data_IF_270594197622
#
_entry.id   IF_270594197622
#
_cell.length_a   1.000
_cell.length_b   1.000
_cell.length_c   1.000
_cell.angle_alpha   90.00
_cell.angle_beta   90.00
_cell.angle_gamma   90.00
#
_symmetry.space_group_name_H-M   'P 1'
#
loop_
_entity.id
_entity.type
_entity.pdbx_description
1 polymer ?
#
# COMPACT_ATOMS: atom_id res chain seq x y z
N UNK A 1 1.83 -19.05 -25.57
CA UNK A 1 0.72 -19.04 -24.63
C UNK A 1 -0.22 -20.41 -24.96
N UNK A 2 -0.88 -19.72 -26.12
CA UNK A 2 -1.81 -20.88 -26.88
C UNK A 2 -1.04 -22.49 -26.81
N UNK A 3 0.13 -22.45 -27.51
CA UNK A 3 0.89 -23.89 -26.97
C UNK A 3 0.69 -25.03 -25.40
N UNK A 4 0.85 -23.73 -24.49
CA UNK A 4 0.73 -24.49 -23.00
C UNK A 4 -0.53 -24.77 -22.57
N UNK A 5 -1.57 -23.67 -23.48
CA UNK A 5 -3.36 -23.97 -22.94
C UNK A 5 -3.45 -25.40 -23.81
N UNK A 6 -3.03 -25.91 -25.23
CA UNK A 6 -3.01 -26.33 -26.03
C UNK A 6 -2.65 -28.13 -25.24
N UNK A 7 -1.64 -28.18 -24.96
CA UNK A 7 -0.99 -28.89 -24.16
C UNK A 7 -1.67 -29.25 -22.46
N UNK A 8 -2.27 -28.76 -21.89
CA UNK A 8 -2.93 -28.67 -20.93
C UNK A 8 -4.58 -29.27 -20.56
N UNK A 9 -5.14 -28.48 -21.98
CA UNK A 9 -6.28 -29.03 -22.68
C UNK A 9 -6.55 -30.42 -22.60
N UNK A 10 -4.94 -30.75 -23.60
CA UNK A 10 -5.05 -32.21 -24.12
C UNK A 10 -4.93 -33.62 -22.69
N UNK A 11 -4.01 -32.93 -21.65
CA UNK A 11 -3.73 -33.30 -20.74
C UNK A 11 -5.00 -33.36 -19.44
N UNK A 12 -6.31 -32.77 -19.27
CA UNK A 12 -7.24 -32.42 -18.89
C UNK A 12 -8.39 -33.12 -19.28
N UNK A 13 -8.25 -33.27 -20.88
CA UNK A 13 -9.19 -34.35 -21.46
C UNK A 13 -9.19 -36.29 -20.83
N UNK A 14 -7.47 -36.19 -20.59
CA UNK A 14 -6.92 -37.77 -20.78
C UNK A 14 -7.59 -37.77 -18.78
N UNK A 15 -7.37 -37.15 -18.09
CA UNK A 15 -7.61 -36.60 -16.20
C UNK A 15 -9.22 -36.96 -15.89
N UNK A 16 -9.86 -36.26 -17.36
CA UNK A 16 -11.36 -36.19 -17.44
C UNK A 16 -11.87 -34.95 -16.09
N UNK A 17 -10.37 -34.16 -16.26
CA UNK A 17 -11.00 -32.66 -15.56
C UNK A 17 -9.79 -31.45 -16.15
N UNK A 18 -10.56 -29.83 -16.19
CA UNK A 18 -9.73 -28.80 -16.78
C UNK A 18 -8.69 -28.72 -15.88
N UNK A 19 -7.41 -28.54 -16.89
CA UNK A 19 -5.82 -28.14 -15.77
C UNK A 19 -5.53 -26.63 -15.56
N UNK A 20 -6.24 -25.83 -14.45
CA UNK A 20 -5.64 -24.82 -14.39
C UNK A 20 -4.34 -23.84 -14.98
N UNK A 21 -4.05 -22.87 -15.53
CA UNK A 21 -3.24 -22.05 -15.55
C UNK A 21 -3.55 -20.78 -14.84
N UNK A 22 -2.31 -20.82 -14.16
CA UNK A 22 -2.45 -19.34 -13.15
C UNK A 22 -1.17 -19.00 -13.58
N UNK A 23 -0.55 -17.41 -14.24
CA UNK A 23 0.20 -16.93 -14.51
C UNK A 23 0.92 -15.67 -13.62
N UNK A 24 1.61 -15.39 -13.45
CA UNK A 24 2.38 -14.06 -12.28
C UNK A 24 2.46 -12.70 -13.23
N UNK A 25 2.10 -11.97 -13.20
CA UNK A 25 2.66 -10.63 -14.16
C UNK A 25 2.62 -9.54 -13.66
N UNK A 26 3.83 -8.32 -14.32
CA UNK A 26 4.01 -7.38 -13.95
C UNK A 26 2.84 -6.63 -12.90
N UNK A 27 2.97 -5.49 -12.67
CA UNK A 27 1.45 -5.01 -11.28
C UNK A 27 0.87 -4.49 -11.82
N UNK A 28 1.18 -3.93 -13.01
CA UNK A 28 -0.17 -2.86 -14.17
C UNK A 28 0.27 -3.59 -15.72
N UNK A 29 -1.12 -3.21 -16.32
CA UNK A 29 -1.25 -3.67 -17.91
C UNK A 29 -0.24 -3.30 -18.61
N UNK A 30 0.24 -1.75 -18.23
CA UNK A 30 1.09 -1.12 -19.11
C UNK A 30 2.82 -1.93 -19.14
N UNK A 31 2.68 -2.34 -17.86
CA UNK A 31 4.28 -2.92 -17.22
C UNK A 31 4.12 -4.54 -17.81
N UNK A 32 2.89 -4.99 -18.10
CA UNK A 32 2.77 -6.57 -19.03
C UNK A 32 3.24 -6.44 -20.34
N UNK A 33 2.79 -5.10 -20.83
CA UNK A 33 3.32 -4.33 -22.87
C UNK A 33 4.35 -4.63 -23.01
N UNK A 34 4.97 -3.40 -21.98
CA UNK A 34 6.29 -3.26 -22.04
C UNK A 34 7.29 -4.74 -21.57
N UNK A 35 6.85 -5.58 -21.18
CA UNK A 35 7.58 -6.69 -20.96
C UNK A 35 7.47 -7.98 -21.70
N UNK A 36 6.33 -7.48 -23.12
CA UNK A 36 6.25 -8.56 -24.12
C UNK A 36 4.83 -9.23 -23.77
N UNK A 37 4.23 -9.28 -22.70
CA UNK A 37 3.06 -10.02 -22.27
C UNK A 37 1.53 -9.33 -22.88
N UNK A 38 1.38 -10.13 -23.46
CA UNK A 38 -0.65 -9.75 -24.17
C UNK A 38 -1.64 -9.99 -23.34
N UNK A 39 -1.79 -9.42 -21.66
CA UNK A 39 -2.23 -10.27 -21.15
C UNK A 39 -4.07 -10.46 -20.61
N UNK A 40 -4.15 -8.96 -21.87
CA UNK A 40 -5.69 -9.05 -22.37
C UNK A 40 -5.70 -9.71 -23.49
N UNK A 41 -5.15 -10.03 -24.40
CA UNK A 41 -5.53 -11.30 -25.61
C UNK A 41 -5.42 -12.60 -24.82
N UNK A 42 -4.70 -12.82 -23.88
CA UNK A 42 -4.75 -14.65 -22.57
C UNK A 42 -5.99 -14.23 -22.32
N UNK A 43 -6.66 -13.27 -21.45
CA UNK A 43 -7.97 -13.57 -20.96
C UNK A 43 -9.23 -13.58 -21.95
N UNK A 44 -9.01 -12.81 -22.63
CA UNK A 44 -10.06 -12.89 -23.52
C UNK A 44 -9.87 -13.81 -24.35
N UNK A 45 -8.70 -14.61 -24.83
CA UNK A 45 -9.11 -15.96 -25.80
C UNK A 45 -9.12 -17.24 -24.43
N UNK A 46 -9.52 -16.85 -23.43
CA UNK A 46 -9.58 -18.17 -22.37
C UNK A 46 -8.30 -18.91 -22.19
N UNK A 47 -7.39 -18.13 -22.39
CA UNK A 47 -5.88 -19.04 -22.48
C UNK A 47 -5.43 -19.25 -21.01
N UNK A 48 -5.76 -18.27 -20.07
CA UNK A 48 -5.16 -18.37 -18.99
C UNK A 48 -6.79 -18.89 -17.69
N UNK A 49 -6.43 -19.19 -16.56
CA UNK A 49 -7.15 -19.38 -15.73
C UNK A 49 -7.44 -18.24 -14.54
N UNK A 50 -6.19 -17.46 -14.52
CA UNK A 50 -6.02 -16.77 -13.48
C UNK A 50 -4.74 -16.24 -13.78
N UNK A 51 -5.18 -14.46 -13.51
CA UNK A 51 -3.79 -13.43 -13.49
C UNK A 51 -3.39 -13.53 -12.06
N UNK A 52 -1.75 -12.59 -11.50
CA UNK A 52 -1.55 -12.85 -10.88
C UNK A 52 -0.94 -11.26 -10.88
N UNK A 53 -0.85 -9.94 -11.00
CA UNK A 53 -0.63 -8.82 -10.69
C UNK A 53 0.37 -8.97 -9.35
N UNK A 54 1.50 -8.42 -9.91
CA UNK A 54 2.63 -8.80 -9.22
C UNK A 54 3.62 -7.55 -8.54
N UNK A 55 3.38 -7.05 -7.47
CA UNK A 55 4.73 -6.20 -7.23
C UNK A 55 6.07 -7.35 -6.84
N UNK A 56 7.46 -7.07 -7.15
CA UNK A 56 8.57 -7.34 -7.20
C UNK A 56 9.06 -8.20 -5.61
N UNK A 57 9.23 -7.07 -4.43
CA UNK A 57 9.76 -7.86 -3.36
C UNK A 57 8.60 -7.51 -2.09
N UNK A 58 8.36 -6.69 -2.32
CA UNK A 58 7.50 -5.86 -0.83
C UNK A 58 5.83 -5.92 -1.13
N UNK A 59 4.98 -5.54 -0.38
CA UNK A 59 3.87 -5.63 0.32
C UNK A 59 3.63 -4.02 -0.59
N UNK A 60 2.78 -4.33 -1.49
CA UNK A 60 2.22 -2.59 -1.83
C UNK A 60 0.74 -2.54 -1.46
N UNK A 61 0.36 -1.43 -1.32
CA UNK A 61 -1.27 -1.11 -1.16
C UNK A 61 -1.94 -0.02 -2.33
N UNK A 62 -1.18 -0.22 -3.28
CA UNK A 62 -1.87 0.57 -4.40
C UNK A 62 -1.24 -0.16 -6.27
N UNK A 63 -0.87 -1.58 -6.56
CA UNK A 63 -0.70 -1.66 -7.53
C UNK A 63 -2.45 -1.62 -8.10
N UNK A 64 -2.38 -1.22 -9.69
CA UNK A 64 -3.38 -0.69 -10.11
C UNK A 64 -3.70 -2.39 -10.66
N UNK A 65 -4.58 -3.08 -10.12
CA UNK A 65 -4.97 -4.47 -10.24
C UNK A 65 -6.52 -4.52 -11.34
N UNK A 66 -7.24 -3.15 -10.83
CA UNK A 66 -8.54 -3.11 -11.20
C UNK A 66 -8.21 -3.07 -12.78
N UNK A 67 -7.29 -2.01 -13.29
CA UNK A 67 -6.88 -2.69 -14.67
C UNK A 67 -7.32 -4.13 -15.45
N UNK A 68 -6.89 -4.76 -14.48
CA UNK A 68 -7.30 -6.47 -14.83
C UNK A 68 -8.16 -6.59 -14.46
N UNK A 69 -8.85 -6.46 -13.74
CA UNK A 69 -10.20 -6.98 -13.09
C UNK A 69 -11.24 -6.24 -14.10
N UNK A 70 -11.15 -5.06 -14.82
CA UNK A 70 -11.54 -4.58 -15.86
C UNK A 70 -12.13 -5.45 -16.87
N UNK A 71 -10.91 -6.37 -17.10
CA UNK A 71 -10.49 -7.31 -18.41
C UNK A 71 -11.14 -8.31 -18.41
N UNK A 72 -11.06 -9.05 -17.03
CA UNK A 72 -11.47 -10.09 -16.25
C UNK A 72 -13.18 -10.47 -16.61
N UNK A 73 -13.55 -9.02 -15.63
CA UNK A 73 -15.20 -9.02 -15.68
C UNK A 73 -15.95 -9.48 -17.17
N UNK A 74 -15.11 -9.40 -18.07
CA UNK A 74 -15.67 -9.72 -19.77
C UNK A 74 -15.32 -11.46 -19.86
N UNK A 75 -14.65 -12.36 -18.86
CA UNK A 75 -13.98 -13.17 -19.78
C UNK A 75 -14.06 -14.25 -18.20
N UNK A 76 -13.38 -15.71 -18.70
CA UNK A 76 -13.42 -16.61 -17.34
C UNK A 76 -12.14 -16.62 -16.53
N UNK A 77 -11.48 -15.57 -16.91
CA UNK A 77 -10.38 -15.47 -16.08
C UNK A 77 -10.33 -15.14 -14.79
N UNK A 78 -9.77 -15.43 -13.70
CA UNK A 78 -9.63 -14.77 -12.30
C UNK A 78 -8.83 -13.77 -12.41
N UNK A 79 -8.64 -13.05 -11.37
CA UNK A 79 -7.30 -11.81 -11.11
C UNK A 79 -7.46 -12.11 -9.04
N UNK A 80 -6.16 -12.45 -9.05
CA UNK A 80 -5.89 -12.29 -7.85
C UNK A 80 -4.35 -11.60 -7.32
N UNK A 81 -4.69 -11.00 -6.05
CA UNK A 81 -3.80 -9.93 -6.25
C UNK A 81 -2.87 -10.60 -5.34
N UNK A 82 -1.23 -10.20 -5.58
CA UNK A 82 -0.37 -10.60 -4.50
C UNK A 82 0.12 -10.26 -3.79
N UNK A 83 0.54 -10.66 -2.36
CA UNK A 83 0.37 -10.51 -1.13
C UNK A 83 1.82 -10.69 -0.56
N UNK A 84 2.89 -9.95 0.32
CA UNK A 84 4.14 -10.27 0.40
C UNK A 84 3.72 -10.34 2.26
N UNK A 85 4.84 -10.89 3.15
CA UNK A 85 5.12 -11.06 4.39
C UNK A 85 6.08 -9.64 4.68
N UNK A 86 7.10 -9.28 3.93
CA UNK A 86 7.57 -8.26 3.56
C UNK A 86 7.41 -6.98 3.38
N UNK A 87 7.52 -6.18 4.09
CA UNK A 87 7.54 -4.26 3.41
C UNK A 87 8.75 -3.33 3.85
N UNK A 88 8.50 -2.23 3.34
CA UNK A 88 9.79 -1.42 3.28
C UNK A 88 9.86 -1.03 4.84
N UNK A 89 11.11 -0.52 5.44
CA UNK A 89 11.90 -0.39 6.52
C UNK A 89 10.37 0.58 7.38
N UNK A 90 10.03 0.27 8.32
CA UNK A 90 8.65 1.03 9.21
C UNK A 90 8.65 0.72 10.07
N UNK A 91 8.64 1.95 11.20
CA UNK A 91 7.48 1.85 12.75
C UNK A 91 6.43 1.42 12.78
N UNK A 92 5.80 0.33 13.91
CA UNK A 92 5.05 0.21 13.69
C UNK A 92 3.72 1.43 14.29
N UNK A 93 2.51 1.76 13.58
CA UNK A 93 1.61 2.90 13.79
C UNK A 93 0.81 2.69 15.42
N UNK A 94 1.13 3.69 15.99
CA UNK A 94 0.37 3.81 17.31
C UNK A 94 -0.41 5.07 17.01
N UNK A 95 -2.01 5.14 18.22
CA UNK A 95 -2.70 6.00 18.07
C UNK A 95 -1.77 7.47 18.39
N UNK A 96 -1.17 7.35 19.44
CA UNK A 96 -0.01 8.39 19.94
C UNK A 96 1.32 7.91 19.70
N UNK A 97 1.79 9.28 18.61
CA UNK A 97 2.95 8.79 18.56
C UNK A 97 4.17 9.66 19.58
N UNK A 98 4.78 8.80 20.47
CA UNK A 98 5.74 9.30 21.45
C UNK A 98 7.28 8.61 20.67
N UNK A 99 8.72 9.60 21.05
CA UNK A 99 10.12 9.39 21.02
C UNK A 99 10.64 8.13 21.41
N UNK A 100 9.71 7.69 22.69
CA UNK A 100 10.14 6.57 23.08
C UNK A 100 10.00 5.29 22.49
N UNK A 101 8.58 5.37 22.20
CA UNK A 101 7.49 3.97 20.93
C UNK A 101 8.75 3.80 19.64
N UNK A 102 9.74 4.89 19.27
CA UNK A 102 10.44 4.77 18.12
C UNK A 102 12.06 4.49 18.22
N UNK A 103 12.28 3.83 19.45
CA UNK A 103 13.48 3.67 20.23
C UNK A 103 14.11 2.49 19.23
N UNK A 104 13.66 1.54 19.35
CA UNK A 104 14.33 -0.01 18.21
C UNK A 104 14.36 0.67 17.08
N UNK A 105 14.50 -0.68 16.61
CA UNK A 105 14.69 -0.47 14.77
C UNK A 105 14.18 -0.59 14.13
N UNK A 106 13.68 0.28 12.97
CA UNK A 106 12.43 -0.34 12.29
C UNK A 106 12.67 -1.61 11.53
N UNK A 107 11.34 -2.35 11.64
CA UNK A 107 11.04 -3.33 10.90
C UNK A 107 10.81 -3.52 9.95
N UNK A 108 11.06 -5.01 8.53
CA UNK A 108 10.55 -5.00 7.56
C UNK A 108 9.60 -6.21 7.07
N UNK A 109 8.73 -6.85 8.14
CA UNK A 109 8.08 -7.40 8.47
C UNK A 109 6.81 -7.13 8.47
N UNK A 110 6.05 -7.29 7.23
CA UNK A 110 4.56 -6.68 7.14
C UNK A 110 3.68 -7.12 8.34
N UNK A 111 2.98 -6.66 8.92
CA UNK A 111 2.07 -6.61 10.09
C UNK A 111 0.96 -7.03 9.40
N UNK A 112 0.04 -7.71 10.60
CA UNK A 112 -1.32 -7.59 9.65
C UNK A 112 -2.03 -6.32 9.49
N UNK A 113 -2.13 -5.64 10.31
CA UNK A 113 -2.87 -4.19 9.76
C UNK A 113 -2.11 -3.53 8.65
N UNK A 114 -1.31 -3.91 8.04
CA UNK A 114 -0.63 -3.23 6.79
C UNK A 114 -1.05 -4.55 5.62
N UNK A 115 -1.41 -5.68 5.62
CA UNK A 115 -1.79 -6.47 5.05
C UNK A 115 -3.55 -6.36 5.02
N UNK A 116 -4.50 -6.42 5.43
CA UNK A 116 -5.67 -5.96 5.77
C UNK A 116 -5.73 -4.50 5.10
N UNK A 117 -5.36 -3.83 5.02
CA UNK A 117 -5.13 -2.30 4.38
C UNK A 117 -4.86 -2.55 3.06
N UNK A 118 -3.53 -3.39 2.74
CA UNK A 118 -3.87 -4.09 1.45
C UNK A 118 -4.90 -4.75 0.48
N UNK A 119 -5.25 -5.59 0.93
CA UNK A 119 -6.09 -6.81 1.33
C UNK A 119 -7.37 -5.85 0.59
N UNK A 120 -8.12 -5.14 1.73
CA UNK A 120 -9.26 -4.15 1.42
C UNK A 120 -9.34 -3.18 0.05
N UNK A 121 -7.99 -2.19 0.13
CA UNK A 121 -7.71 -1.98 -1.72
C UNK A 121 -8.23 -2.56 -2.32
N UNK A 122 -7.24 -3.57 -2.64
CA UNK A 122 -7.53 -5.08 -3.91
C UNK A 122 -8.86 -5.42 -3.65
N UNK A 123 -9.64 -5.91 -2.84
CA UNK A 123 -10.52 -6.36 -2.85
C UNK A 123 -11.89 -4.87 -3.48
N UNK A 124 -11.80 -3.67 -3.28
CA UNK A 124 -12.61 -2.89 -3.67
C UNK A 124 -11.84 -2.68 -5.08
N UNK A 125 -11.18 -3.34 -5.82
CA UNK A 125 -10.64 -3.46 -7.10
C UNK A 125 -11.19 -4.69 -7.75
N UNK A 126 -12.17 -5.25 -7.24
CA UNK A 126 -13.00 -6.50 -7.90
C UNK A 126 -12.05 -7.71 -7.94
N UNK A 127 -11.17 -8.14 -7.22
CA UNK A 127 -10.08 -9.15 -6.96
C UNK A 127 -11.06 -10.30 -7.21
N UNK A 128 -10.64 -11.27 -7.68
CA UNK A 128 -11.37 -12.67 -7.00
C UNK A 128 -10.60 -13.61 -5.73
N UNK A 129 -9.24 -12.99 -5.64
CA UNK A 129 -8.49 -13.68 -4.76
C UNK A 129 -7.18 -13.17 -4.42
N UNK A 130 -6.19 -13.80 -3.60
CA UNK A 130 -4.83 -13.28 -3.15
C UNK A 130 -3.96 -14.80 -3.61
N UNK A 131 -2.70 -14.39 -3.89
CA UNK A 131 -1.26 -15.14 -3.69
C UNK A 131 -0.63 -14.56 -2.46
N UNK A 132 -0.48 -15.61 -1.36
CA UNK A 132 1.02 -15.37 -0.26
C UNK A 132 1.52 -15.80 -1.20
N UNK A 133 2.59 -14.56 -1.68
CA UNK A 133 4.26 -15.34 -1.96
C UNK A 133 5.47 -14.98 -0.81
N UNK A 134 6.42 -15.66 -0.86
CA UNK A 134 7.41 -15.98 0.29
C UNK A 134 6.59 -15.83 1.62
N UNK A 135 5.63 -16.49 1.77
CA UNK A 135 5.34 -16.70 3.12
C UNK A 135 5.21 -18.57 3.50
N UNK A 136 6.75 -18.63 4.26
CA UNK A 136 7.39 -19.78 4.65
C UNK A 136 5.99 -20.87 5.75
N UNK A 137 6.27 -22.30 4.93
CA UNK A 137 5.58 -23.09 6.28
C UNK A 137 6.14 -23.50 6.85
N UNK A 138 5.80 -24.44 7.41
CA UNK A 138 4.15 -24.46 7.75
C UNK A 138 4.09 -22.41 8.27
N UNK A 139 2.62 -22.08 8.25
CA UNK A 139 2.48 -20.36 8.73
C UNK A 139 2.72 -20.34 10.11
N UNK A 140 3.31 -19.40 10.21
CA UNK A 140 3.21 -18.98 11.87
C UNK A 140 2.11 -18.17 12.48
N UNK A 141 1.90 -17.81 13.59
CA UNK A 141 0.27 -17.66 13.91
C UNK A 141 0.13 -16.40 13.20
N UNK A 142 1.14 -15.52 13.10
CA UNK A 142 0.76 -14.18 12.61
C UNK A 142 0.34 -14.36 10.83
N UNK A 143 0.76 -15.21 10.10
CA UNK A 143 0.81 -15.54 8.79
C UNK A 143 -0.72 -15.91 8.57
N UNK A 144 -1.11 -16.89 9.76
CA UNK A 144 -2.46 -17.65 9.93
C UNK A 144 -3.91 -16.65 10.08
N UNK A 145 -3.20 -15.28 10.77
CA UNK A 145 -4.16 -14.88 11.41
C UNK A 145 -4.67 -13.41 9.36
N UNK A 146 -3.48 -13.33 9.08
CA UNK A 146 -3.12 -13.07 7.58
C UNK A 146 -3.97 -13.56 6.19
N UNK A 147 -4.00 -14.57 6.69
CA UNK A 147 -4.57 -15.65 5.74
C UNK A 147 -6.21 -15.46 6.11
N UNK A 148 -6.35 -15.73 7.10
CA UNK A 148 -7.87 -15.70 7.64
C UNK A 148 -8.54 -14.46 7.07
N UNK A 149 -8.24 -13.07 7.79
CA UNK A 149 -8.17 -11.97 7.01
C UNK A 149 -8.41 -11.93 5.62
N UNK A 150 -7.61 -12.41 4.83
CA UNK A 150 -7.70 -12.29 3.27
C UNK A 150 -8.87 -13.42 2.76
N UNK A 151 -9.38 -14.47 3.57
CA UNK A 151 -10.41 -15.42 3.59
C UNK A 151 -11.61 -14.58 3.85
N UNK A 152 -11.60 -13.76 4.81
CA UNK A 152 -12.51 -13.18 5.83
C UNK A 152 -12.87 -11.71 5.76
N UNK A 153 -13.25 -10.99 4.30
CA UNK A 153 -12.44 -9.41 4.73
C UNK A 153 -13.65 -8.81 5.65
N UNK A 154 -14.93 -8.92 6.34
CA UNK A 154 -15.79 -9.12 7.74
C UNK A 154 -14.95 -8.80 9.04
N UNK A 155 -13.78 -10.04 8.84
CA UNK A 155 -12.99 -9.77 9.96
C UNK A 155 -11.74 -8.48 9.75
N UNK A 156 -11.47 -8.21 9.07
CA UNK A 156 -10.27 -7.42 8.37
C UNK A 156 -10.87 -5.89 9.20
N UNK A 157 -12.03 -5.32 8.99
CA UNK A 157 -12.64 -4.80 9.15
C UNK A 157 -13.02 -4.60 11.15
N UNK A 158 -13.06 -5.72 11.54
CA UNK A 158 -12.70 -5.63 13.10
C UNK A 158 -11.43 -4.92 13.94
N UNK A 159 -10.26 -5.59 13.07
CA UNK A 159 -8.88 -5.19 13.34
C UNK A 159 -8.58 -3.56 12.76
N UNK A 160 -7.30 -3.38 13.82
CA UNK A 160 -6.71 -2.47 13.40
C UNK A 160 -6.29 -2.75 11.66
N UNK A 161 -5.99 -1.91 10.70
CA UNK A 161 -5.77 -1.89 9.17
C UNK A 161 -4.94 -0.68 8.73
N UNK A 162 -4.00 -0.44 7.82
CA UNK A 162 -3.05 0.35 7.54
C UNK A 162 -2.86 0.43 6.06
N UNK A 163 -3.63 1.20 5.85
CA UNK A 163 -3.82 1.89 4.55
C UNK A 163 -2.41 3.14 4.06
N UNK A 164 -1.21 2.95 2.95
CA UNK A 164 -0.50 3.19 2.58
C UNK A 164 -0.10 3.53 1.61
N UNK A 165 0.86 4.68 1.12
CA UNK A 165 1.33 4.25 -0.14
C UNK A 165 2.72 3.62 -0.30
N UNK A 166 2.66 3.32 -1.38
CA UNK A 166 3.98 2.37 -1.30
C UNK A 166 4.89 3.07 -1.41
N UNK A 167 5.97 3.16 -0.86
CA UNK A 167 7.54 3.54 -1.55
C UNK A 167 8.33 3.05 -2.74
N UNK A 168 8.88 3.44 -3.54
CA UNK A 168 10.27 3.30 -4.08
C UNK A 168 10.83 2.08 -3.36
N UNK A 169 11.23 0.65 -3.77
CA UNK A 169 12.00 0.03 -3.44
C UNK A 169 13.70 -0.33 -4.34
N UNK A 170 14.47 -0.55 -3.78
CA UNK A 170 15.91 -0.44 -4.55
C UNK A 170 16.20 -0.29 -5.96
N UNK A 171 15.17 -1.57 -6.72
CA UNK A 171 15.42 -1.30 -8.55
C UNK A 171 14.19 -0.75 -8.58
N UNK A 172 13.22 0.00 -8.52
CA UNK A 172 12.15 0.44 -9.19
C UNK A 172 12.33 1.65 -10.31
N UNK A 173 13.02 0.94 -11.31
CA UNK A 173 12.98 1.60 -12.40
C UNK A 173 11.49 2.32 -12.71
N UNK A 174 11.09 3.05 -12.46
CA UNK A 174 9.42 3.63 -13.35
C UNK A 174 9.20 3.42 -14.48
N UNK A 175 8.29 2.61 -15.01
CA UNK A 175 7.62 2.49 -15.93
C UNK A 175 8.55 1.68 -17.12
N UNK A 176 9.37 0.42 -16.11
CA UNK A 176 9.67 -0.65 -16.80
C UNK A 176 8.40 -1.64 -15.88
N UNK A 177 9.14 -2.69 -15.56
CA UNK A 177 8.77 -3.68 -14.95
C UNK A 177 7.76 -3.11 -13.74
N UNK A 178 7.92 -2.26 -13.54
CA UNK A 178 7.00 -1.54 -12.21
C UNK A 178 6.34 -0.45 -12.42
N UNK A 179 5.12 -0.37 -11.45
CA UNK A 179 4.59 1.17 -11.61
C UNK A 179 4.69 1.99 -10.73
N UNK A 180 4.77 3.31 -11.24
CA UNK A 180 5.72 4.66 -10.79
C UNK A 180 4.72 4.48 -9.24
N UNK A 181 5.53 5.12 -8.57
CA UNK A 181 5.81 5.30 -7.11
C UNK A 181 5.32 7.00 -6.54
N UNK A 182 5.07 7.25 -5.70
CA UNK A 182 5.06 8.75 -4.75
C UNK A 182 5.95 9.33 -4.47
N UNK A 183 6.50 8.14 -3.40
CA UNK A 183 7.01 8.12 -2.52
C UNK A 183 8.46 7.87 -2.33
N UNK A 184 9.84 8.21 -2.26
CA UNK A 184 9.98 9.44 -1.67
C UNK A 184 9.83 10.69 -2.57
N UNK A 185 9.01 11.38 -1.79
CA UNK A 185 9.07 13.00 -2.68
C UNK A 185 9.72 14.12 -1.57
N UNK A 186 10.31 14.95 -2.59
CA UNK A 186 10.90 16.57 -1.78
C UNK A 186 9.36 17.27 -1.42
N UNK A 187 9.36 17.66 -0.45
CA UNK A 187 8.77 18.63 0.47
C UNK A 187 9.08 20.14 0.20
N UNK A 188 9.62 20.33 -0.79
CA UNK A 188 10.27 21.89 -1.07
C UNK A 188 9.18 22.94 -0.52
N UNK A 189 9.95 24.22 0.39
CA UNK A 189 9.42 24.94 1.30
C UNK A 189 8.21 25.61 0.01
N UNK A 190 7.41 25.95 1.07
CA UNK A 190 6.35 26.64 0.05
C UNK A 190 5.26 25.97 -1.34
N UNK A 191 6.20 24.77 -1.99
CA UNK A 191 5.55 23.98 -2.76
C UNK A 191 4.57 22.94 -2.25
N UNK A 192 3.22 22.82 -3.01
CA UNK A 192 2.51 21.99 -2.79
C UNK A 192 3.15 20.38 -3.42
N UNK A 193 3.08 19.64 -2.67
CA UNK A 193 3.03 17.79 -3.16
C UNK A 193 1.69 16.96 -2.96
N UNK A 194 1.63 16.98 -4.79
CA UNK A 194 -0.14 16.27 -4.56
C UNK A 194 0.25 14.86 -4.41
N UNK A 195 -0.58 13.84 -3.75
CA UNK A 195 -0.16 12.45 -3.32
C UNK A 195 -1.78 11.78 -3.71
N UNK A 196 -2.06 10.75 -4.07
CA UNK A 196 -3.34 10.00 -3.97
C UNK A 196 -2.95 8.52 -3.54
N UNK A 197 -3.96 8.75 -2.33
CA UNK A 197 -3.31 7.28 -1.04
C UNK A 197 -4.89 6.71 -1.12
N UNK A 198 -4.94 5.61 -1.71
CA UNK A 198 -6.01 4.36 -1.80
C UNK A 198 -6.99 4.33 -0.59
N UNK A 199 -8.09 3.95 -0.44
CA UNK A 199 -8.77 3.39 0.83
C UNK A 199 -9.81 2.49 0.53
N UNK A 200 -9.52 1.52 0.37
CA UNK A 200 -10.87 0.76 -0.05
C UNK A 200 -11.95 0.41 0.92
N UNK A 201 -12.06 1.30 2.05
CA UNK A 201 -13.31 0.72 3.07
C UNK A 201 -14.40 2.30 2.21
N UNK A 202 -15.70 2.60 3.15
CA UNK A 202 -16.34 3.75 2.95
C UNK A 202 -16.27 4.20 4.95
N UNK A 203 -15.81 5.07 5.10
CA UNK A 203 -14.97 5.23 6.42
C UNK A 203 -16.18 6.03 7.00
N UNK A 204 -17.25 6.74 6.31
CA UNK A 204 -18.58 7.47 7.06
C UNK A 204 -19.68 7.01 6.78
N UNK A 205 -19.66 5.29 7.18
CA UNK A 205 -20.72 4.40 7.60
C UNK A 205 -20.86 4.55 9.22
N UNK A 206 -21.99 3.88 9.57
CA UNK A 206 -22.26 4.33 11.29
C UNK A 206 -20.77 2.96 11.82
N UNK A 207 -20.17 2.17 11.61
CA UNK A 207 -19.03 1.79 11.74
C UNK A 207 -17.63 2.88 11.87
N UNK A 208 -17.57 3.97 11.22
CA UNK A 208 -16.87 4.97 11.50
C UNK A 208 -16.62 6.02 12.89
N UNK A 209 -18.07 5.85 13.96
CA UNK A 209 -17.79 6.37 15.24
C UNK A 209 -17.18 5.23 16.08
N UNK A 210 -16.50 4.23 15.74
CA UNK A 210 -15.81 3.18 16.45
C UNK A 210 -14.34 3.16 16.46
N UNK A 211 -14.21 3.60 15.55
CA UNK A 211 -12.57 3.93 14.64
C UNK A 211 -11.81 5.21 15.26
N UNK A 212 -10.76 5.18 15.33
CA UNK A 212 -10.11 6.33 15.77
C UNK A 212 -9.21 6.10 14.11
N UNK A 213 -9.00 7.38 13.00
CA UNK A 213 -8.68 7.59 11.89
C UNK A 213 -7.35 8.45 11.67
N UNK A 214 -5.96 8.21 11.63
CA UNK A 214 -4.68 8.73 11.84
C UNK A 214 -4.04 8.40 10.63
N UNK A 215 -3.83 10.32 10.03
CA UNK A 215 -2.43 10.68 9.43
C UNK A 215 -1.97 10.29 9.85
N UNK A 216 -0.34 9.38 9.50
CA UNK A 216 0.90 9.60 9.57
C UNK A 216 1.94 9.77 8.23
N UNK A 217 2.63 10.55 8.65
CA UNK A 217 3.89 10.85 7.41
C UNK A 217 5.02 10.67 8.11
N UNK A 218 6.13 9.93 7.41
CA UNK A 218 6.91 9.52 7.87
C UNK A 218 8.23 10.60 6.93
N UNK A 219 8.95 11.52 7.74
CA UNK A 219 9.57 12.42 7.37
C UNK A 219 11.12 12.47 7.84
N UNK A 220 12.31 12.68 6.47
CA UNK A 220 13.14 12.95 6.96
C UNK A 220 13.99 14.19 6.12
N UNK A 221 15.21 14.42 6.84
CA UNK A 221 15.88 15.96 6.49
C UNK A 221 16.03 17.05 7.30
N UNK A 222 15.80 16.22 9.03
CA UNK A 222 15.76 17.20 9.84
C UNK A 222 14.30 17.47 10.36
N UNK A 223 13.34 17.13 10.09
CA UNK A 223 12.17 17.36 10.85
C UNK A 223 12.29 17.84 11.87
N UNK A 224 11.92 19.31 12.26
CA UNK A 224 12.00 20.19 13.40
C UNK A 224 9.89 20.41 13.57
N UNK A 225 9.89 20.72 15.24
CA UNK A 225 8.18 20.74 15.89
C UNK A 225 7.94 22.58 14.70
N UNK A 226 8.81 23.33 14.38
CA UNK A 226 8.92 24.33 14.12
C UNK A 226 8.17 24.56 12.47
N UNK A 227 8.44 23.51 11.97
CA UNK A 227 7.92 23.99 10.57
C UNK A 227 6.25 23.79 10.13
N UNK A 228 6.09 25.11 9.43
CA UNK A 228 4.60 25.18 9.15
C UNK A 228 4.34 23.92 8.00
N UNK A 229 2.95 23.10 8.15
CA UNK A 229 2.78 22.31 7.85
C UNK A 229 1.05 22.71 7.67
N UNK A 230 0.49 22.56 5.70
CA UNK A 230 -0.84 22.64 5.22
C UNK A 230 -0.98 21.17 4.55
N UNK A 231 -1.85 20.60 5.14
CA UNK A 231 -2.63 19.54 4.93
C UNK A 231 -3.83 19.67 4.68
N UNK A 232 -4.48 19.11 2.96
CA UNK A 232 -5.78 19.37 2.47
C UNK A 232 -6.05 18.00 1.93
N UNK A 233 -7.01 17.03 2.70
CA UNK A 233 -7.76 15.97 1.53
C UNK A 233 -8.62 15.69 1.10
N UNK A 234 -8.73 15.66 -0.35
CA UNK A 234 -10.19 15.86 -1.27
C UNK A 234 -10.35 17.16 -1.15
N UNK A 235 -9.40 18.09 -1.41
CA UNK A 235 -9.30 19.63 -1.77
C UNK A 235 -10.05 20.03 -0.13
N UNK A 236 -10.42 19.80 1.33
CA UNK A 236 -10.56 20.61 2.29
C UNK A 236 -9.99 20.27 3.10
N UNK A 237 -9.23 21.14 3.92
CA UNK A 237 -8.34 21.32 4.64
C UNK A 237 -8.19 20.39 5.93
N UNK A 238 -7.74 19.94 6.05
CA UNK A 238 -7.26 18.92 7.76
C UNK A 238 -6.59 19.98 8.69
N UNK A 239 -5.47 20.25 8.54
CA UNK A 239 -4.54 21.08 9.21
C UNK A 239 -3.43 22.44 8.56
N UNK A 240 -3.52 23.12 9.24
CA UNK A 240 -2.94 24.31 8.69
C UNK A 240 -1.72 24.32 10.62
N UNK A 241 -0.87 24.90 10.45
CA UNK A 241 -0.17 25.76 10.98
C UNK A 241 1.14 24.44 12.03
N UNK A 242 2.13 25.00 12.65
CA UNK A 242 3.42 24.41 13.35
C UNK A 242 3.16 23.05 13.36
N UNK A 243 3.97 22.25 13.40
CA UNK A 243 3.73 20.72 13.35
C UNK A 243 3.67 20.52 15.04
N UNK A 244 4.87 20.90 15.83
CA UNK A 244 3.99 21.06 16.97
C UNK A 244 4.16 19.53 18.00
N UNK A 245 3.49 19.37 18.81
CA UNK A 245 3.44 17.96 19.52
C UNK A 245 2.83 16.91 18.64
N UNK A 246 2.39 17.13 17.26
CA UNK A 246 2.28 15.87 16.29
C UNK A 246 3.30 15.54 15.79
N UNK A 247 4.47 15.94 16.30
CA UNK A 247 5.79 15.52 15.31
C UNK A 247 6.53 14.16 16.68
N UNK A 248 7.18 13.42 16.40
CA UNK A 248 7.26 12.43 16.97
C UNK A 248 8.96 12.21 16.44
N UNK A 249 10.16 12.10 17.16
CA UNK A 249 11.17 12.09 16.85
C UNK A 249 11.70 10.05 16.76
N UNK A 250 12.50 9.47 15.97
CA UNK A 250 12.62 8.83 15.95
C UNK A 250 14.10 8.63 15.60
N UNK A 251 14.37 7.33 16.89
CA UNK A 251 16.10 7.51 17.48
C UNK A 251 16.56 5.89 17.03
N UNK A 252 15.58 5.18 16.99
CA UNK A 252 15.75 3.79 16.37
C UNK A 252 16.80 3.56 15.15
N UNK A 253 17.64 3.21 15.24
CA UNK A 253 18.62 3.39 13.78
C UNK A 253 18.48 1.98 12.91
N UNK A 254 17.99 2.30 11.59
CA UNK A 254 18.01 1.59 10.62
C UNK A 254 19.10 0.59 10.23
N UNK A 255 19.12 -0.36 10.39
CA UNK A 255 20.45 -1.73 9.99
C UNK A 255 20.09 -1.79 8.87
N UNK A 256 21.63 -1.20 7.93
CA UNK A 256 22.18 -1.50 6.62
C UNK A 256 21.99 0.20 6.06
N UNK A 257 23.09 0.08 5.35
CA UNK A 257 23.11 1.11 4.58
C UNK A 257 23.01 1.37 2.97
N UNK A 258 22.59 2.27 1.92
CA UNK A 258 22.57 1.74 0.40
C UNK A 258 21.34 2.26 0.49
N UNK A 259 20.95 1.73 -1.04
CA UNK A 259 19.72 2.54 -2.07
C UNK A 259 18.32 2.33 -2.08
N UNK A 260 18.11 2.39 -0.48
CA UNK A 260 16.50 2.69 0.43
C UNK A 260 16.21 4.06 0.20
N UNK A 261 14.96 4.61 0.35
CA UNK A 261 14.42 6.10 0.44
C UNK A 261 15.38 5.86 1.87
N UNK A 262 15.09 7.36 2.27
CA UNK A 262 15.72 8.01 3.61
C UNK A 262 14.98 7.21 4.62
N UNK A 263 15.64 7.26 5.68
CA UNK A 263 15.13 6.44 6.79
C UNK A 263 14.08 7.90 7.52
N UNK A 264 13.04 7.23 7.76
CA UNK A 264 12.40 8.62 8.38
C UNK A 264 13.43 8.77 9.53
N UNK A 265 13.18 9.94 9.87
CA UNK A 265 14.08 11.00 11.30
C UNK A 265 12.44 10.92 12.58
N UNK A 266 11.81 11.24 12.00
CA UNK A 266 10.57 11.78 12.47
C UNK A 266 9.17 11.17 11.84
N UNK A 267 8.27 11.07 12.98
CA UNK A 267 6.54 10.73 12.37
C UNK A 267 5.92 12.00 12.71
N UNK A 268 4.70 12.85 12.11
CA UNK A 268 3.99 13.33 12.13
C UNK A 268 2.62 12.24 12.27
N UNK A 269 2.13 12.95 13.10
CA UNK A 269 0.69 12.34 13.44
C UNK A 269 -0.64 13.19 13.33
N UNK A 270 -1.54 13.04 12.73
CA UNK A 270 -3.29 13.31 13.19
C UNK A 270 -3.80 13.29 12.85
N UNK A 271 -4.75 12.96 14.03
CA UNK A 271 -6.20 12.45 13.62
C UNK A 271 -7.09 12.86 13.06
N UNK A 272 -7.99 12.27 11.90
CA UNK A 272 -8.51 12.56 11.48
C UNK A 272 -9.93 12.68 11.89
N UNK A 273 -10.66 13.74 12.33
CA UNK A 273 -11.58 13.34 13.27
C UNK A 273 -12.90 13.28 12.28
N UNK A 274 -13.06 14.66 11.27
CA UNK A 274 -14.01 14.30 10.38
C UNK A 274 -13.91 13.29 8.90
N UNK A 275 -14.21 12.14 9.71
CA UNK A 275 -13.59 10.76 8.24
C UNK A 275 -14.65 11.16 7.30
N UNK A 276 -15.83 12.33 6.92
CA UNK A 276 -16.18 13.12 4.97
C UNK A 276 -15.19 13.05 4.85
N UNK A 277 -14.19 13.43 5.16
CA UNK A 277 -12.96 13.81 4.27
C UNK A 277 -11.95 12.88 3.69
N UNK A 278 -12.56 11.68 3.80
CA UNK A 278 -12.32 10.46 3.22
C UNK A 278 -12.97 9.90 2.42
N UNK A 279 -12.79 9.55 1.11
CA UNK A 279 -13.87 8.44 0.08
C UNK A 279 -13.29 7.02 0.21
N UNK A 280 -14.20 6.36 -0.10
CA UNK A 280 -13.85 4.92 -0.58
C UNK A 280 -12.86 5.26 -2.12
N UNK A 281 -11.96 4.63 -2.34
CA UNK A 281 -11.11 4.42 -3.45
C UNK A 281 -10.23 5.63 -2.91
N UNK A 282 -9.39 6.41 -3.96
CA UNK A 282 -8.36 6.95 -4.54
C UNK A 282 -8.96 8.58 -3.58
N UNK A 283 -8.09 9.42 -2.74
CA UNK A 283 -7.75 9.95 -1.75
C UNK A 283 -6.76 11.22 -2.30
N UNK A 284 -7.20 12.50 -2.72
CA UNK A 284 -6.43 13.01 -3.06
C UNK A 284 -5.46 14.10 -1.78
N UNK A 285 -4.36 13.77 -1.31
CA UNK A 285 -3.61 14.80 -0.28
C UNK A 285 -2.47 15.51 -0.75
N UNK A 286 -2.73 16.79 -0.48
CA UNK A 286 -1.81 17.98 -0.67
C UNK A 286 -1.06 18.19 0.58
N UNK A 287 0.18 18.27 0.32
CA UNK A 287 1.35 18.63 1.05
C UNK A 287 2.04 19.70 1.15
N UNK A 288 1.83 20.86 2.00
CA UNK A 288 2.98 21.75 1.93
C UNK A 288 3.65 22.05 3.06
N UNK A 289 4.59 22.24 3.33
CA UNK A 289 5.86 22.52 4.25
C UNK A 289 6.30 24.01 3.70
N UNK A 290 6.42 24.89 4.83
CA UNK A 290 7.02 26.20 4.99
C UNK A 290 7.75 26.19 6.45
N UNK A 291 9.50 26.53 5.64
CA UNK A 291 10.27 26.06 7.16
C UNK A 291 9.91 27.30 7.99
N UNK A 292 10.56 27.30 9.18
CA UNK A 292 10.19 28.69 9.76
C UNK A 292 11.84 29.06 9.69
N UNK A 293 11.49 30.66 9.40
CA UNK A 293 12.88 31.73 8.98
C UNK A 293 13.78 30.94 9.67
N UNK A 294 14.57 31.49 8.48
CA UNK A 294 16.52 31.07 8.44
C UNK A 294 16.34 28.96 8.45
N UNK A 295 15.49 28.76 8.36
CA UNK A 295 16.24 27.11 7.64
C UNK A 295 15.72 27.00 5.82
N UNK A 296 16.86 26.26 5.34
CA UNK A 296 16.71 25.81 4.09
C UNK A 296 16.20 24.16 4.35
N UNK A 297 15.33 23.97 4.69
CA UNK A 297 14.60 22.76 5.20
C UNK A 297 14.18 21.91 4.30
N UNK A 298 14.85 21.02 3.48
CA UNK A 298 14.41 20.10 2.42
C UNK A 298 14.07 18.47 2.95
N UNK A 299 12.64 18.78 3.74
CA UNK A 299 12.05 17.45 4.05
C UNK A 299 11.67 16.85 3.01
N UNK A 300 12.25 15.48 3.01
CA UNK A 300 11.93 14.53 2.24
C UNK A 300 10.52 13.12 2.69
N UNK A 301 9.35 13.26 2.34
CA UNK A 301 8.69 12.70 2.79
C UNK A 301 8.85 11.23 2.03
N UNK A 302 9.00 10.15 3.10
CA UNK A 302 9.21 8.61 2.76
C UNK A 302 8.00 7.54 3.45
N UNK A 303 7.45 7.80 3.80
CA UNK A 303 5.93 6.97 4.19
C UNK A 303 5.00 8.05 4.06
N UNK A 304 3.69 7.67 4.19
CA UNK A 304 2.30 8.06 3.93
C UNK A 304 1.15 6.59 4.16
N UNK A 305 0.37 7.03 5.41
CA UNK A 305 -0.09 6.20 6.05
C UNK A 305 -1.56 6.97 6.55
N UNK A 306 -2.80 5.64 6.71
CA UNK A 306 -4.09 6.67 7.00
C UNK A 306 -4.26 5.21 8.10
N UNK A 307 -3.82 5.15 9.27
CA UNK A 307 -3.92 3.83 9.91
C UNK A 307 -5.84 4.21 10.81
N UNK A 308 -6.77 3.41 10.79
CA UNK A 308 -7.92 2.46 10.89
C UNK A 308 -7.55 1.86 12.51
N UNK A 309 -7.98 2.60 13.40
CA UNK A 309 -7.48 1.72 14.53
C UNK A 309 -8.92 1.63 15.88
N UNK A 310 -9.25 0.02 15.52
CA UNK A 310 -10.75 0.40 16.72
C UNK A 310 -10.63 1.21 17.71
N UNK A 311 -11.05 1.75 18.55
CA UNK A 311 -11.85 2.26 19.80
C UNK A 311 -11.74 1.04 20.84
N UNK A 312 -10.69 0.89 22.02
CA UNK A 312 -10.63 0.22 22.42
C UNK A 312 -11.31 0.36 23.99
#
# INVERSE_FOLDING_TARGET
>A
MKQVRAKLDQMGTREGRRIALLVRVPPSVRNCTWAGLDVRAWMRQDLVDVIIPAQLMTLSHCMPVDEFSAVAAQTKCRVYAAIYPRTQYTHPVVAVPRKAGYSGAPGRTATPALVRGAVLNYRSMDVDGFQLYNFNLPLQAEHLTMAQDMAHPERALLHDRIYALTPAYFNDHEDTYQYRKQIPAELASGKAVALSLFVGEDLTEKRAKSVEVVLRLGLAGAPTPRHVLTLSLNGRLLKRGRMGAGLAEVTGKRRGGGAHPPAAEAYYQRTIRDHSLLRRGANDLSITVAAARDALSKLILVECQIAVLPKR
#
